data_IF_085952408637
#
_entry.id   IF_085952408637
#
_cell.length_a   1.000
_cell.length_b   1.000
_cell.length_c   1.000
_cell.angle_alpha   90.00
_cell.angle_beta   90.00
_cell.angle_gamma   90.00
#
_symmetry.space_group_name_H-M   'P 1'
#
loop_
_entity.id
_entity.type
_entity.pdbx_description
1 polymer ?
#
# COMPACT_ATOMS: atom_id res chain seq x y z
N UNK A 1 12.27 7.22 -4.01
CA UNK A 1 13.19 7.64 -5.19
C UNK A 1 14.07 6.46 -5.27
N UNK A 2 13.66 5.16 -4.91
CA UNK A 2 14.03 3.94 -5.25
C UNK A 2 13.01 2.53 -5.33
N UNK A 3 12.08 3.01 -6.14
CA UNK A 3 11.03 2.08 -5.58
C UNK A 3 10.90 1.32 -7.33
N UNK A 4 11.73 2.24 -8.46
CA UNK A 4 12.08 1.38 -9.83
C UNK A 4 13.20 1.02 -9.71
N UNK A 5 14.08 1.12 -9.03
CA UNK A 5 15.85 0.56 -9.04
C UNK A 5 16.18 0.08 -8.28
N UNK A 6 15.07 -0.77 -7.53
CA UNK A 6 15.62 -1.84 -6.60
C UNK A 6 15.58 -3.44 -6.73
N UNK A 7 15.34 -3.58 -8.97
CA UNK A 7 14.90 -5.09 -8.98
C UNK A 7 13.84 -5.24 -9.26
N UNK A 8 12.98 -4.32 -8.69
CA UNK A 8 11.41 -5.18 -8.57
C UNK A 8 10.42 -5.25 -9.57
N UNK A 9 10.40 -6.12 -10.13
CA UNK A 9 9.92 -6.44 -11.90
C UNK A 9 8.20 -6.32 -11.69
N UNK A 10 8.12 -6.79 -10.71
CA UNK A 10 6.60 -6.97 -10.94
C UNK A 10 5.80 -5.41 -10.33
N UNK A 11 4.91 -5.26 -11.65
CA UNK A 11 4.24 -3.71 -11.59
C UNK A 11 4.55 -2.55 -11.31
N UNK A 12 5.82 -2.99 -11.68
CA UNK A 12 6.85 -1.21 -11.48
C UNK A 12 7.36 -1.02 -12.95
N UNK A 13 6.79 -0.07 -13.77
CA UNK A 13 7.66 0.38 -14.73
C UNK A 13 9.21 0.42 -14.59
N UNK A 14 10.17 -0.30 -15.59
CA UNK A 14 11.35 0.35 -15.87
C UNK A 14 11.93 1.47 -15.51
N UNK A 15 12.96 1.49 -14.70
CA UNK A 15 13.48 2.98 -14.51
C UNK A 15 15.15 2.71 -13.90
N UNK A 16 15.63 3.82 -14.69
CA UNK A 16 17.43 4.38 -14.36
C UNK A 16 17.55 5.79 -13.72
N UNK A 17 18.41 5.40 -12.51
CA UNK A 17 18.41 6.47 -11.84
C UNK A 17 19.85 6.97 -12.60
N UNK A 18 20.09 8.54 -12.66
CA UNK A 18 21.00 9.26 -13.67
C UNK A 18 21.73 10.22 -12.30
N UNK A 19 23.04 10.55 -13.09
CA UNK A 19 23.78 9.81 -14.15
C UNK A 19 23.78 8.30 -13.87
N UNK A 20 23.96 7.38 -12.69
CA UNK A 20 24.75 6.27 -12.36
C UNK A 20 24.46 5.30 -13.53
N UNK A 21 23.13 5.05 -13.75
CA UNK A 21 22.28 4.07 -14.57
C UNK A 21 22.60 4.36 -16.17
N UNK A 22 23.24 5.96 -16.36
CA UNK A 22 23.27 6.28 -17.84
C UNK A 22 23.20 5.26 -18.76
N UNK A 23 24.81 4.47 -19.04
CA UNK A 23 25.09 3.56 -19.93
C UNK A 23 24.39 2.12 -19.57
N UNK A 24 23.77 2.06 -18.84
CA UNK A 24 22.62 0.75 -18.89
C UNK A 24 21.12 1.12 -19.67
N UNK A 25 20.66 2.31 -19.33
CA UNK A 25 19.48 2.99 -20.50
C UNK A 25 19.98 3.48 -21.73
N UNK A 26 20.96 4.03 -21.72
CA UNK A 26 21.26 3.87 -23.25
C UNK A 26 21.15 2.50 -24.31
N UNK A 27 21.86 1.06 -23.59
CA UNK A 27 21.69 0.04 -23.83
C UNK A 27 20.69 -0.07 -24.28
N UNK A 28 19.67 0.07 -23.03
CA UNK A 28 18.59 -0.85 -22.99
C UNK A 28 17.65 0.07 -23.90
N UNK A 29 17.44 1.55 -23.92
CA UNK A 29 16.43 2.11 -24.96
C UNK A 29 16.95 2.07 -26.48
N UNK A 30 18.32 1.80 -26.61
CA UNK A 30 19.28 1.05 -28.25
C UNK A 30 18.22 0.00 -28.26
N UNK A 31 18.27 -1.04 -27.50
CA UNK A 31 17.26 -2.48 -27.93
C UNK A 31 15.65 -2.61 -27.99
N UNK A 32 14.77 -1.04 -27.70
CA UNK A 32 13.79 -0.76 -27.43
C UNK A 32 13.31 0.27 -28.32
N UNK A 33 13.23 0.33 -29.34
CA UNK A 33 13.25 1.85 -29.92
C UNK A 33 11.95 2.64 -29.80
N UNK A 34 10.92 1.48 -29.77
CA UNK A 34 9.46 1.83 -29.86
C UNK A 34 9.08 2.36 -28.35
N UNK A 35 9.56 2.47 -27.48
CA UNK A 35 9.35 3.02 -26.18
C UNK A 35 9.71 4.48 -25.77
N UNK A 36 8.57 4.99 -24.98
CA UNK A 36 8.56 6.46 -24.71
C UNK A 36 9.29 6.41 -23.31
N UNK A 37 9.90 7.69 -23.16
CA UNK A 37 10.39 7.87 -21.27
C UNK A 37 9.78 8.70 -21.05
N UNK A 38 9.50 8.80 -19.45
CA UNK A 38 9.84 9.83 -18.68
C UNK A 38 10.37 10.43 -17.88
N UNK A 39 11.17 11.72 -18.21
CA UNK A 39 12.46 12.14 -17.15
C UNK A 39 11.83 12.79 -15.40
N UNK A 40 11.48 12.43 -14.71
CA UNK A 40 11.27 12.79 -13.26
C UNK A 40 12.19 12.83 -12.62
N UNK A 41 12.46 14.00 -11.74
CA UNK A 41 13.07 14.59 -10.31
C UNK A 41 12.70 14.06 -9.25
N UNK A 42 13.11 14.36 -8.16
CA UNK A 42 13.22 13.97 -7.35
C UNK A 42 11.92 14.38 -6.00
N UNK A 43 11.30 15.77 -6.61
CA UNK A 43 9.95 16.23 -6.48
C UNK A 43 9.03 16.22 -7.48
N UNK A 44 8.77 15.26 -8.37
CA UNK A 44 7.91 14.91 -9.21
C UNK A 44 7.01 16.57 -10.03
N UNK A 45 8.14 17.39 -10.25
CA UNK A 45 7.83 18.08 -11.16
C UNK A 45 8.21 18.50 -12.23
N UNK A 46 7.39 18.50 -13.59
CA UNK A 46 7.99 18.79 -14.60
C UNK A 46 7.74 17.45 -15.66
N UNK A 47 6.65 16.11 -14.76
CA UNK A 47 7.29 14.76 -15.96
C UNK A 47 6.41 15.24 -17.28
N UNK A 48 7.53 14.90 -18.60
CA UNK A 48 7.22 15.11 -19.72
C UNK A 48 7.96 13.69 -20.38
N UNK A 49 7.10 13.16 -21.49
CA UNK A 49 7.56 12.57 -22.33
C UNK A 49 8.29 13.42 -22.82
N UNK A 50 10.31 12.77 -23.05
CA UNK A 50 11.38 13.23 -23.67
C UNK A 50 11.85 12.23 -24.74
N UNK A 51 12.34 12.85 -26.03
CA UNK A 51 13.21 12.49 -26.73
C UNK A 51 14.42 12.13 -26.04
N UNK A 52 15.51 10.36 -26.49
CA UNK A 52 16.53 10.26 -25.66
C UNK A 52 18.01 11.17 -25.93
N UNK A 53 17.10 11.98 -27.74
CA UNK A 53 18.45 12.90 -27.80
C UNK A 53 17.77 14.04 -27.35
N UNK A 54 17.04 14.68 -26.65
CA UNK A 54 17.07 15.95 -25.34
C UNK A 54 16.77 15.47 -24.35
N UNK A 55 17.03 14.21 -23.85
CA UNK A 55 17.52 14.07 -22.51
C UNK A 55 18.52 14.32 -22.04
N UNK A 56 18.53 15.03 -20.48
CA UNK A 56 19.82 15.84 -19.71
C UNK A 56 20.55 14.57 -19.07
N UNK A 57 21.33 13.67 -19.79
CA UNK A 57 22.11 12.89 -18.76
C UNK A 57 22.48 12.85 -17.76
N UNK A 58 23.07 13.96 -17.78
CA UNK A 58 24.25 14.63 -16.50
C UNK A 58 23.58 15.07 -15.12
N UNK A 59 22.24 15.34 -14.99
CA UNK A 59 21.28 15.80 -13.70
C UNK A 59 21.10 14.77 -12.88
N UNK A 60 22.03 15.54 -12.00
CA UNK A 60 21.92 14.68 -10.52
C UNK A 60 21.05 14.74 -9.90
N UNK A 61 20.47 13.63 -8.98
CA UNK A 61 18.89 14.10 -8.52
C UNK A 61 17.34 13.58 -9.49
N UNK A 62 17.77 13.14 -10.87
CA UNK A 62 16.64 12.66 -11.52
C UNK A 62 16.61 10.73 -12.25
N UNK A 63 15.59 10.38 -12.56
CA UNK A 63 15.34 9.19 -12.70
C UNK A 63 14.54 9.13 -14.29
N UNK A 64 15.01 8.42 -15.04
CA UNK A 64 13.90 7.98 -16.24
C UNK A 64 13.56 6.85 -15.97
N UNK A 65 12.45 7.03 -16.21
CA UNK A 65 11.49 5.56 -16.02
C UNK A 65 10.24 5.60 -17.75
N UNK A 66 10.81 4.32 -17.78
CA UNK A 66 9.83 3.76 -19.50
C UNK A 66 8.41 4.27 -18.94
N UNK A 67 8.27 5.04 -20.02
CA UNK A 67 6.32 5.50 -20.18
C UNK A 67 5.43 4.37 -20.56
N UNK A 68 4.13 3.93 -20.05
CA UNK A 68 3.07 3.21 -20.49
C UNK A 68 2.27 3.89 -21.68
N UNK A 69 3.10 3.41 -22.59
CA UNK A 69 2.18 4.29 -24.36
C UNK A 69 1.13 3.74 -24.61
N UNK A 70 0.36 2.43 -24.21
CA UNK A 70 -0.91 2.01 -24.11
C UNK A 70 -1.62 1.99 -23.45
N UNK A 71 -2.20 2.73 -22.25
CA UNK A 71 -2.98 2.81 -21.54
C UNK A 71 -4.34 2.67 -21.27
N UNK A 72 -5.18 1.59 -20.74
CA UNK A 72 -6.07 1.56 -20.86
C UNK A 72 -7.11 2.80 -20.62
N UNK A 73 -8.04 2.91 -21.55
CA UNK A 73 -8.45 4.40 -21.38
C UNK A 73 -10.43 4.40 -20.86
N UNK A 74 -10.98 5.43 -20.26
CA UNK A 74 -12.13 5.01 -20.44
C UNK A 74 -12.69 6.65 -20.74
N UNK A 75 -13.41 6.35 -22.01
CA UNK A 75 -14.36 7.81 -22.94
C UNK A 75 -12.60 8.37 -23.20
N UNK A 76 -11.71 7.37 -23.59
CA UNK A 76 -10.86 8.21 -24.39
C UNK A 76 -9.88 9.02 -23.25
N UNK A 77 -10.06 9.21 -21.82
CA UNK A 77 -8.98 10.04 -21.16
C UNK A 77 -8.35 8.97 -20.16
N UNK A 78 -6.93 8.95 -20.13
CA UNK A 78 -5.89 8.19 -19.77
C UNK A 78 -6.42 8.36 -17.65
N UNK A 79 -6.21 7.60 -17.12
CA UNK A 79 -6.85 8.14 -15.95
C UNK A 79 -5.29 7.32 -14.88
N UNK A 80 -5.56 7.64 -13.38
CA UNK A 80 -5.05 7.03 -12.78
C UNK A 80 -5.71 6.92 -11.23
N UNK A 81 -5.30 5.61 -10.50
CA UNK A 81 -5.91 4.61 -9.37
C UNK A 81 -5.07 4.80 -8.23
N UNK A 82 -5.86 6.47 -7.60
CA UNK A 82 -4.89 6.69 -5.88
C UNK A 82 -5.71 6.00 -5.25
N UNK A 83 -4.51 4.78 -4.13
CA UNK A 83 -4.85 3.90 -3.02
C UNK A 83 -4.29 4.51 -1.96
N UNK A 84 -4.96 4.27 -0.79
CA UNK A 84 -4.76 4.84 0.42
C UNK A 84 -3.89 3.78 1.58
N UNK A 85 -2.95 4.09 1.82
CA UNK A 85 -2.17 2.69 2.65
C UNK A 85 -1.83 3.44 3.84
N UNK A 86 -1.40 2.87 4.93
CA UNK A 86 -1.35 3.17 6.37
C UNK A 86 -0.36 2.48 6.65
N UNK A 87 1.01 2.49 6.65
CA UNK A 87 1.92 1.58 7.95
C UNK A 87 1.83 2.23 9.24
N UNK A 88 1.61 1.11 10.13
CA UNK A 88 1.46 1.37 11.87
C UNK A 88 2.59 0.97 12.53
N UNK A 89 3.66 0.03 11.72
CA UNK A 89 4.46 -0.02 12.69
C UNK A 89 6.30 -0.72 11.41
N UNK A 90 7.45 -0.66 11.37
CA UNK A 90 8.26 -0.87 11.05
C UNK A 90 8.98 -2.08 11.05
N UNK A 91 8.99 -2.45 12.33
CA UNK A 91 9.25 -3.60 12.90
C UNK A 91 8.59 -4.21 14.51
N UNK A 92 7.34 -5.28 14.35
CA UNK A 92 7.64 -5.89 13.23
C UNK A 92 6.59 -4.94 11.71
N UNK A 93 6.68 -5.45 10.55
CA UNK A 93 6.41 -4.59 9.55
C UNK A 93 5.07 -4.43 9.62
N UNK A 94 3.85 -3.81 9.66
CA UNK A 94 2.62 -3.63 9.78
C UNK A 94 2.05 -2.84 8.78
N UNK A 95 0.90 -3.13 7.89
CA UNK A 95 0.89 -1.94 6.31
C UNK A 95 -0.94 -2.67 6.33
N UNK A 96 -1.83 -1.58 6.36
CA UNK A 96 -2.93 -1.21 5.25
C UNK A 96 -2.93 -0.68 4.64
N UNK A 97 -4.21 -1.06 3.52
CA UNK A 97 -4.92 -0.05 2.86
C UNK A 97 -6.23 0.01 3.45
N UNK A 98 -6.81 1.05 2.80
CA UNK A 98 -8.24 1.46 3.25
C UNK A 98 -8.87 1.01 1.62
N UNK A 99 -9.91 0.41 2.16
CA UNK A 99 -10.71 -0.70 1.15
C UNK A 99 -12.34 -0.15 1.10
N UNK A 100 -12.55 1.13 2.06
CA UNK A 100 -13.64 1.65 1.82
C UNK A 100 -14.32 2.55 -0.05
N UNK A 101 -13.33 3.06 -0.48
CA UNK A 101 -13.00 3.72 -1.65
C UNK A 101 -11.47 4.27 -2.45
N UNK A 102 -11.54 4.43 -3.66
CA UNK A 102 -10.64 4.54 -4.19
C UNK A 102 -10.52 5.90 -4.84
N UNK A 103 -9.66 6.78 -4.73
CA UNK A 103 -9.67 8.28 -5.92
C UNK A 103 -9.00 7.55 -7.49
N UNK A 104 -10.40 8.06 -8.29
CA UNK A 104 -9.89 7.97 -9.91
C UNK A 104 -10.03 9.10 -10.25
N UNK A 105 -9.24 9.31 -11.12
CA UNK A 105 -8.50 10.85 -11.57
C UNK A 105 -8.24 10.71 -12.88
N UNK A 106 -9.12 11.39 -13.81
CA UNK A 106 -8.56 11.36 -15.23
C UNK A 106 -7.97 12.59 -16.03
N UNK A 107 -7.61 12.34 -16.95
CA UNK A 107 -6.65 13.65 -17.65
C UNK A 107 -7.80 14.40 -18.19
N UNK A 108 -7.93 15.84 -18.20
CA UNK A 108 -8.26 16.79 -18.70
C UNK A 108 -9.21 16.52 -20.14
N UNK A 109 -7.98 16.04 -21.19
CA UNK A 109 -7.95 15.81 -22.90
C UNK A 109 -7.88 14.45 -22.97
N UNK A 110 -8.29 14.66 -24.09
CA UNK A 110 -8.38 13.13 -24.81
C UNK A 110 -7.02 12.67 -24.94
N UNK A 111 -6.65 11.07 -25.02
CA UNK A 111 -5.20 10.86 -25.11
C UNK A 111 -5.32 10.64 -26.56
N UNK A 112 -6.58 10.05 -27.29
CA UNK A 112 -6.35 9.98 -28.81
C UNK A 112 -6.93 11.34 -29.58
N UNK A 113 -6.19 11.73 -30.66
CA UNK A 113 -5.04 11.54 -31.31
C UNK A 113 -3.82 11.42 -30.64
N UNK A 114 -2.80 10.70 -29.98
CA UNK A 114 -2.18 11.21 -28.96
C UNK A 114 -1.29 11.99 -29.64
N UNK A 115 -0.45 13.61 -28.68
CA UNK A 115 0.33 14.26 -28.73
C UNK A 115 1.41 14.11 -27.14
N UNK A 116 2.40 14.13 -27.80
CA UNK A 116 3.50 14.20 -26.76
C UNK A 116 4.00 15.76 -26.21
N UNK A 117 3.30 17.09 -27.02
CA UNK A 117 3.30 18.21 -26.43
C UNK A 117 2.58 18.56 -25.76
N UNK A 118 1.30 17.50 -25.44
CA UNK A 118 -0.32 18.11 -24.64
C UNK A 118 -0.32 17.19 -23.68
N UNK A 119 0.91 17.71 -22.16
CA UNK A 119 0.93 17.11 -21.27
C UNK A 119 -0.50 16.87 -20.35
N UNK A 120 -1.35 17.61 -20.59
CA UNK A 120 -2.80 17.40 -20.07
C UNK A 120 -3.56 16.07 -20.69
N UNK A 121 -3.08 15.19 -22.22
CA UNK A 121 -3.38 13.75 -22.52
C UNK A 121 -3.48 13.35 -21.52
N UNK A 122 -1.95 13.16 -20.67
CA UNK A 122 -0.88 11.73 -20.77
C UNK A 122 -0.35 11.87 -18.69
N UNK A 123 -0.67 13.20 -18.53
CA UNK A 123 -0.44 13.35 -17.02
C UNK A 123 -1.59 13.78 -16.20
N UNK A 124 -2.11 13.25 -15.14
CA UNK A 124 -2.65 13.45 -14.62
C UNK A 124 -2.27 14.61 -13.95
N UNK A 125 -2.73 15.92 -13.88
CA UNK A 125 -2.71 17.31 -13.19
C UNK A 125 -3.67 17.63 -12.13
N UNK A 126 -3.64 18.59 -11.45
CA UNK A 126 -4.69 19.09 -10.55
C UNK A 126 -5.97 19.20 -10.89
N UNK A 127 -5.65 19.52 -12.18
CA UNK A 127 -6.86 19.89 -12.91
C UNK A 127 -7.85 18.76 -13.51
N UNK A 128 -7.39 17.38 -13.16
CA UNK A 128 -8.25 16.36 -13.62
C UNK A 128 -9.72 16.47 -13.75
N UNK A 129 -9.98 15.58 -15.12
CA UNK A 129 -11.46 15.64 -14.73
C UNK A 129 -11.78 14.57 -14.22
N UNK A 130 -12.58 14.52 -12.93
CA UNK A 130 -13.05 13.93 -11.96
C UNK A 130 -14.32 13.00 -12.33
N UNK A 131 -14.42 11.85 -11.83
CA UNK A 131 -15.35 9.92 -12.35
C UNK A 131 -16.78 10.67 -12.52
N UNK A 132 -17.18 11.46 -11.69
CA UNK A 132 -18.58 12.04 -12.20
C UNK A 132 -18.71 13.15 -13.42
N UNK A 133 -17.76 13.28 -13.96
CA UNK A 133 -17.88 13.83 -15.15
C UNK A 133 -17.98 13.22 -16.59
N UNK A 134 -17.50 11.58 -16.31
CA UNK A 134 -16.75 10.47 -17.07
C UNK A 134 -18.08 10.00 -18.14
N UNK A 135 -18.36 10.27 -18.97
CA UNK A 135 -20.02 9.90 -19.71
C UNK A 135 -20.50 8.31 -19.27
N UNK A 136 -19.54 7.38 -19.94
CA UNK A 136 -19.66 5.98 -19.64
C UNK A 136 -19.84 5.51 -18.21
N UNK A 137 -19.47 6.50 -17.28
CA UNK A 137 -19.51 5.95 -15.52
C UNK A 137 -20.54 6.27 -14.84
N UNK A 138 -21.60 7.30 -15.83
CA UNK A 138 -23.06 8.04 -15.34
C UNK A 138 -24.01 6.87 -15.40
N UNK A 139 -24.27 6.01 -15.61
CA UNK A 139 -25.09 4.73 -15.06
C UNK A 139 -24.53 3.85 -14.00
N UNK A 140 -23.50 3.99 -13.48
CA UNK A 140 -22.94 3.44 -11.76
C UNK A 140 -22.93 5.06 -10.66
N UNK A 141 -21.93 5.23 -11.40
CA UNK A 141 -22.41 6.32 -9.86
C UNK A 141 -23.15 7.56 -9.90
N UNK A 142 -23.38 8.64 -10.82
CA UNK A 142 -24.50 8.96 -10.81
C UNK A 142 -26.20 8.32 -10.74
N UNK A 143 -26.73 7.13 -11.42
CA UNK A 143 -27.92 6.77 -11.00
C UNK A 143 -27.61 5.24 -10.39
N UNK A 144 -26.78 5.08 -9.89
CA UNK A 144 -26.67 4.04 -9.13
C UNK A 144 -25.75 4.15 -8.03
N UNK A 145 -25.85 5.19 -7.66
CA UNK A 145 -24.64 5.91 -6.73
C UNK A 145 -23.64 5.18 -5.94
N UNK A 146 -23.19 4.30 -6.90
CA UNK A 146 -21.79 3.29 -6.27
C UNK A 146 -20.76 4.21 -6.09
N UNK A 147 -20.05 3.81 -5.66
CA UNK A 147 -18.78 4.14 -4.49
C UNK A 147 -17.60 4.50 -5.87
N UNK A 148 -16.51 5.42 -6.12
CA UNK A 148 -15.92 5.06 -7.17
C UNK A 148 -15.00 3.63 -7.87
N UNK A 149 -14.70 2.91 -6.41
CA UNK A 149 -14.45 1.47 -6.69
C UNK A 149 -15.06 0.42 -7.40
N UNK A 150 -16.57 0.68 -6.67
CA UNK A 150 -17.74 -0.07 -7.76
C UNK A 150 -17.90 0.41 -8.72
N UNK A 151 -17.98 1.65 -9.17
CA UNK A 151 -17.94 1.84 -10.41
C UNK A 151 -16.82 1.66 -11.61
N UNK A 152 -15.72 1.57 -11.12
CA UNK A 152 -15.20 1.06 -12.25
C UNK A 152 -15.38 -0.50 -12.29
N UNK A 153 -15.45 -1.42 -11.21
CA UNK A 153 -15.49 -2.62 -10.86
C UNK A 153 -16.67 -2.90 -11.92
N UNK A 154 -17.89 -2.61 -11.64
CA UNK A 154 -19.10 -2.64 -12.82
C UNK A 154 -18.51 -2.54 -14.12
N UNK A 155 -18.03 -1.04 -14.46
CA UNK A 155 -17.71 -0.46 -15.92
C UNK A 155 -16.47 -1.75 -16.38
N UNK A 156 -15.63 -2.48 -15.55
CA UNK A 156 -14.98 -3.32 -16.20
C UNK A 156 -15.67 -5.05 -16.39
N UNK A 157 -16.47 -5.08 -15.48
CA UNK A 157 -17.30 -6.44 -15.56
C UNK A 157 -17.90 -6.24 -16.84
N UNK A 158 -18.88 -4.99 -17.35
CA UNK A 158 -19.59 -4.48 -18.53
C UNK A 158 -18.90 -5.21 -19.81
N UNK A 159 -17.58 -4.90 -19.60
CA UNK A 159 -16.62 -5.06 -20.66
C UNK A 159 -16.18 -6.38 -20.50
N UNK A 160 -16.69 -7.70 -20.16
CA UNK A 160 -16.04 -8.97 -19.82
C UNK A 160 -14.75 -9.23 -19.48
N UNK A 161 -14.33 -8.54 -18.47
CA UNK A 161 -12.89 -8.38 -18.28
C UNK A 161 -13.38 -8.97 -16.41
N UNK A 162 -12.23 -9.23 -15.42
CA UNK A 162 -12.18 -9.76 -14.39
C UNK A 162 -11.51 -8.19 -13.34
N UNK A 163 -12.39 -7.56 -12.57
CA UNK A 163 -11.34 -6.36 -11.88
C UNK A 163 -10.63 -7.11 -10.63
N UNK A 164 -11.14 -8.64 -10.44
CA UNK A 164 -10.12 -9.01 -8.69
C UNK A 164 -8.60 -8.82 -9.12
N UNK A 165 -8.38 -9.39 -10.35
CA UNK A 165 -6.64 -9.26 -10.48
C UNK A 165 -6.08 -8.01 -10.62
N UNK A 166 -6.63 -7.26 -11.17
CA UNK A 166 -6.31 -5.46 -10.56
C UNK A 166 -6.23 -5.41 -9.58
N UNK A 167 -6.98 -5.36 -8.34
CA UNK A 167 -7.01 -4.94 -6.78
C UNK A 167 -6.35 -6.02 -6.58
N UNK A 168 -5.67 -7.34 -6.80
CA UNK A 168 -5.04 -8.42 -6.22
C UNK A 168 -3.50 -8.03 -6.68
N UNK A 169 -3.37 -7.43 -7.84
CA UNK A 169 -2.08 -6.50 -8.15
C UNK A 169 -1.98 -5.94 -7.36
N UNK A 170 -2.59 -5.08 -7.53
CA UNK A 170 -2.04 -3.25 -6.87
C UNK A 170 -1.70 -3.57 -5.01
N UNK A 171 -2.49 -4.66 -4.61
CA UNK A 171 -2.16 -5.26 -2.77
C UNK A 171 -0.62 -5.65 -2.70
N UNK A 172 -0.67 -6.64 -4.11
CA UNK A 172 0.48 -7.37 -4.11
C UNK A 172 2.05 -6.66 -4.02
N UNK A 173 1.73 -5.62 -5.29
CA UNK A 173 2.85 -4.35 -5.24
C UNK A 173 3.14 -3.51 -4.38
N UNK A 174 1.91 -2.74 -3.65
CA UNK A 174 2.23 -2.19 -2.09
C UNK A 174 2.77 -3.04 -1.17
N UNK A 175 2.69 -3.99 -1.11
CA UNK A 175 3.32 -4.53 -0.15
C UNK A 175 4.78 -4.65 -0.34
N UNK A 176 4.87 -5.52 -1.65
CA UNK A 176 6.39 -5.69 -2.02
C UNK A 176 7.13 -4.50 -2.31
N UNK A 177 6.37 -3.24 -2.24
CA UNK A 177 7.46 -1.62 -2.01
C UNK A 177 7.46 -1.79 -0.75
N UNK A 178 6.77 -1.85 0.08
CA UNK A 178 6.86 -1.59 1.88
C UNK A 178 8.20 -2.70 2.47
N UNK A 179 8.14 -4.31 1.90
CA UNK A 179 8.71 -5.17 2.45
C UNK A 179 10.08 -4.63 1.59
N UNK A 180 10.47 -4.31 0.50
CA UNK A 180 11.94 -3.07 -0.25
C UNK A 180 12.34 -2.75 0.85
N UNK A 181 11.47 -1.72 1.58
CA UNK A 181 11.85 -0.45 2.27
C UNK A 181 11.80 -0.65 3.77
N UNK A 182 11.70 -1.82 4.16
CA UNK A 182 11.95 -1.90 5.52
C UNK A 182 13.45 -2.20 5.73
N UNK A 183 14.33 -2.27 5.89
CA UNK A 183 15.59 -2.40 6.54
C UNK A 183 15.86 -0.98 6.36
N UNK A 184 15.73 -0.29 5.41
CA UNK A 184 15.87 1.48 5.12
C UNK A 184 15.18 2.14 6.64
N UNK A 185 14.19 1.71 6.54
CA UNK A 185 12.96 2.41 7.56
C UNK A 185 13.62 2.57 8.73
N UNK A 186 14.33 1.16 9.09
CA UNK A 186 14.21 0.69 9.88
C UNK A 186 15.70 1.26 10.45
N UNK A 187 16.72 1.52 9.63
CA UNK A 187 18.10 2.27 9.91
C UNK A 187 17.42 3.17 9.63
N UNK A 188 16.97 4.07 9.51
CA UNK A 188 16.29 5.61 9.34
C UNK A 188 15.48 5.80 10.56
N UNK A 189 14.95 5.10 11.32
CA UNK A 189 14.78 4.96 12.80
C UNK A 189 15.56 4.62 13.81
N UNK A 190 17.18 4.26 13.75
CA UNK A 190 18.00 3.62 14.56
C UNK A 190 17.55 3.86 15.74
N UNK A 191 17.85 5.26 15.83
CA UNK A 191 17.73 6.23 17.61
C UNK A 191 16.60 5.89 18.35
N UNK A 192 15.51 5.69 17.78
CA UNK A 192 13.87 5.41 18.69
C UNK A 192 14.18 4.10 19.51
N UNK A 193 13.89 4.17 20.17
CA UNK A 193 14.00 2.89 20.90
C UNK A 193 12.69 1.64 20.59
N UNK A 194 11.30 2.69 20.60
CA UNK A 194 10.42 1.54 19.54
C UNK A 194 10.17 2.08 18.56
N UNK A 195 10.06 1.08 17.82
CA UNK A 195 9.84 0.83 15.87
C UNK A 195 8.54 1.31 15.60
N UNK A 196 7.36 1.11 16.89
CA UNK A 196 5.93 1.08 16.13
C UNK A 196 5.33 2.46 16.80
N UNK A 197 6.13 3.78 17.27
CA UNK A 197 5.46 4.32 17.51
C UNK A 197 5.11 6.19 16.53
N UNK A 198 5.34 4.97 15.19
CA UNK A 198 5.05 5.93 14.15
C UNK A 198 4.00 5.54 13.24
N UNK A 199 3.19 6.42 12.75
CA UNK A 199 2.30 6.02 11.23
C UNK A 199 2.45 6.78 10.52
N UNK A 200 2.43 6.51 8.93
CA UNK A 200 2.37 7.22 8.00
C UNK A 200 1.28 6.91 6.97
N UNK A 201 0.56 8.10 6.92
CA UNK A 201 -0.32 7.63 5.50
C UNK A 201 0.07 8.41 3.90
N UNK A 202 0.27 7.35 3.20
CA UNK A 202 0.32 7.40 1.64
C UNK A 202 -0.37 7.29 0.65
N UNK A 203 -0.51 7.60 -0.58
CA UNK A 203 -1.41 7.13 -1.47
C UNK A 203 -0.63 6.40 -2.65
N UNK A 204 -0.53 6.08 -2.86
CA UNK A 204 -0.25 5.00 -4.23
C UNK A 204 -1.20 5.03 -5.52
N UNK A 205 -0.26 5.92 -6.63
CA UNK A 205 -1.16 5.72 -7.94
C UNK A 205 -0.71 4.83 -8.82
N UNK A 206 -1.73 4.26 -9.38
CA UNK A 206 -1.35 3.21 -10.24
C UNK A 206 -1.52 3.44 -11.74
N UNK A 207 -1.54 3.26 -12.51
CA UNK A 207 -2.03 3.18 -14.04
C UNK A 207 -2.76 1.63 -15.03
N UNK A 208 -3.46 1.74 -15.86
CA UNK A 208 -3.34 0.31 -16.21
C UNK A 208 -3.11 0.49 -17.31
N UNK A 209 -2.28 -0.32 -17.77
CA UNK A 209 -2.59 -0.76 -19.74
C UNK A 209 -3.72 -1.32 -20.53
N UNK A 210 -3.59 -1.27 -21.33
CA UNK A 210 -4.84 -1.89 -22.15
C UNK A 210 -4.92 -3.36 -21.69
N UNK A 211 -4.28 -4.28 -21.59
CA UNK A 211 -4.52 -5.29 -21.29
C UNK A 211 -4.90 -5.72 -19.83
N UNK A 212 -4.85 -4.77 -18.77
CA UNK A 212 -5.09 -4.27 -17.45
C UNK A 212 -3.90 -4.59 -16.86
N UNK A 213 -3.33 -4.96 -17.07
CA UNK A 213 -1.64 -5.09 -16.38
C UNK A 213 -1.72 -3.70 -15.63
N UNK A 214 -1.31 -4.29 -14.56
CA UNK A 214 -1.27 -3.18 -13.36
C UNK A 214 0.31 -2.21 -13.10
N UNK A 215 0.87 -1.09 -12.96
CA UNK A 215 1.90 -0.46 -12.86
C UNK A 215 1.87 0.41 -11.69
N UNK A 216 2.24 0.91 -11.16
CA UNK A 216 2.61 1.98 -10.06
C UNK A 216 4.01 3.18 -10.81
N UNK A 217 3.09 4.05 -10.49
CA UNK A 217 3.47 5.61 -10.95
C UNK A 217 4.76 6.33 -9.75
N UNK A 218 3.78 6.12 -8.83
CA UNK A 218 4.38 7.04 -7.44
C UNK A 218 3.62 6.72 -6.30
N UNK A 219 4.52 6.95 -4.57
CA UNK A 219 3.88 6.68 -3.98
C UNK A 219 4.04 7.94 -3.13
N UNK A 220 3.26 8.79 -2.68
CA UNK A 220 3.32 9.79 -2.33
C UNK A 220 3.02 9.75 -1.04
N UNK A 221 4.20 10.73 -0.01
CA UNK A 221 3.87 10.52 0.98
C UNK A 221 3.35 12.16 1.53
N UNK A 222 2.34 12.33 2.54
CA UNK A 222 1.61 12.83 3.07
C UNK A 222 0.49 13.58 1.65
N UNK A 223 -1.00 13.02 1.36
CA UNK A 223 -1.51 12.97 0.15
C UNK A 223 -2.22 14.30 0.59
N UNK A 224 -2.33 15.06 -0.62
CA UNK A 224 -3.37 16.28 -0.91
C UNK A 224 -4.95 15.58 -0.18
N UNK A 225 -5.47 15.45 0.85
CA UNK A 225 -6.86 15.38 1.12
C UNK A 225 -8.01 16.22 1.12
N UNK A 226 -7.56 17.95 0.76
CA UNK A 226 -7.90 19.53 0.20
C UNK A 226 -9.95 18.80 -0.98
N UNK A 227 -10.84 18.89 -0.66
CA UNK A 227 -11.73 18.92 -1.20
C UNK A 227 -12.29 20.42 -1.94
N UNK A 228 -11.17 21.35 -1.38
CA UNK A 228 -11.32 23.01 -2.17
C UNK A 228 -11.78 22.67 -3.94
N UNK A 229 -11.02 22.12 -4.07
CA UNK A 229 -11.28 22.14 -6.12
C UNK A 229 -12.26 20.97 -6.52
N UNK A 230 -12.28 20.23 -5.44
CA UNK A 230 -13.41 18.62 -5.79
C UNK A 230 -14.17 18.36 -4.48
N UNK A 231 -15.53 19.63 -4.49
CA UNK A 231 -15.92 19.46 -3.27
C UNK A 231 -16.58 18.08 -2.76
N UNK A 232 -17.21 17.40 -4.13
CA UNK A 232 -17.38 15.66 -3.91
C UNK A 232 -16.66 14.74 -2.99
N UNK A 233 -15.18 15.01 -3.72
CA UNK A 233 -14.29 13.76 -3.00
C UNK A 233 -13.90 14.30 -1.30
N UNK A 234 -14.95 14.99 -0.48
CA UNK A 234 -14.83 15.60 1.05
C UNK A 234 -15.09 13.95 1.35
N UNK A 235 -16.05 13.43 1.68
CA UNK A 235 -16.49 12.25 1.98
C UNK A 235 -15.49 11.17 2.16
N UNK A 236 -15.01 11.27 0.69
CA UNK A 236 -14.08 10.24 0.99
C UNK A 236 -12.47 9.90 1.68
N UNK A 237 -12.22 11.58 1.66
CA UNK A 237 -11.21 11.49 2.46
C UNK A 237 -11.40 11.86 3.70
N UNK A 238 -12.34 12.50 4.54
CA UNK A 238 -13.07 12.14 6.06
C UNK A 238 -13.07 11.08 6.24
N UNK A 239 -13.76 9.92 5.35
CA UNK A 239 -13.78 8.52 5.72
C UNK A 239 -12.18 8.17 6.02
N UNK A 240 -11.43 8.12 4.85
CA UNK A 240 -9.30 7.80 4.79
C UNK A 240 -9.29 7.97 6.42
N UNK A 241 -9.79 9.86 6.59
CA UNK A 241 -9.17 10.30 7.71
C UNK A 241 -9.21 9.16 9.15
N UNK A 242 -10.76 9.02 9.61
CA UNK A 242 -11.48 8.53 10.58
C UNK A 242 -11.18 7.20 10.70
N UNK A 243 -11.02 6.48 9.50
CA UNK A 243 -10.55 4.87 9.74
C UNK A 243 -8.99 4.96 10.14
N UNK A 244 -8.11 6.00 9.81
CA UNK A 244 -6.55 5.91 9.90
C UNK A 244 -6.84 6.27 11.68
N UNK A 245 -7.16 7.13 12.05
CA UNK A 245 -7.55 7.54 13.39
C UNK A 245 -7.67 6.23 14.19
N UNK A 246 -8.99 5.58 13.90
CA UNK A 246 -9.40 4.35 14.41
C UNK A 246 -8.30 3.32 14.32
N UNK A 247 -7.64 3.19 13.14
CA UNK A 247 -6.80 2.14 13.38
C UNK A 247 -5.02 2.71 14.07
N UNK A 248 -4.69 3.65 14.17
CA UNK A 248 -3.72 4.12 15.26
C UNK A 248 -3.92 4.13 16.47
N UNK A 249 -5.54 3.99 16.89
CA UNK A 249 -6.08 4.22 18.19
C UNK A 249 -6.18 5.26 18.97
N UNK A 250 -5.86 6.39 17.70
CA UNK A 250 -6.18 7.81 17.89
C UNK A 250 -7.71 8.47 18.41
N UNK A 251 -8.66 7.59 17.30
CA UNK A 251 -10.30 7.48 17.56
C UNK A 251 -11.15 6.15 18.21
N UNK A 252 -9.65 5.61 18.43
CA UNK A 252 -10.57 4.54 19.08
C UNK A 252 -10.69 4.68 20.80
N UNK A 253 -10.44 5.53 21.18
CA UNK A 253 -10.07 5.58 22.57
C UNK A 253 -11.68 5.31 23.46
N UNK A 254 -12.36 4.75 24.01
CA UNK A 254 -13.68 4.57 24.71
C UNK A 254 -13.80 6.44 24.81
N UNK A 255 -15.34 6.67 24.43
CA UNK A 255 -15.65 7.36 24.83
C UNK A 255 -15.59 7.98 26.39
N UNK A 256 -14.73 8.81 27.48
CA UNK A 256 -14.67 8.82 28.70
C UNK A 256 -13.42 7.96 29.14
N UNK A 257 -12.38 7.63 28.87
CA UNK A 257 -10.91 7.04 29.22
C UNK A 257 -10.13 7.90 28.99
N UNK A 258 -9.06 8.39 29.44
CA UNK A 258 -8.12 9.42 29.41
C UNK A 258 -7.16 8.33 29.00
N UNK A 259 -6.21 9.11 28.19
CA UNK A 259 -4.91 8.31 28.19
C UNK A 259 -4.18 7.81 29.78
N UNK A 260 -4.32 8.75 30.31
CA UNK A 260 -3.53 8.75 31.39
C UNK A 260 -4.32 7.91 32.49
N UNK A 261 -5.33 7.63 32.12
CA UNK A 261 -6.45 6.36 32.90
C UNK A 261 -5.68 4.96 32.44
N UNK A 262 -5.54 5.21 31.10
CA UNK A 262 -5.86 3.51 30.58
C UNK A 262 -4.04 3.52 30.67
N UNK A 263 -3.07 4.37 30.86
CA UNK A 263 -1.57 3.47 30.88
C UNK A 263 -1.62 3.28 33.15
N UNK A 264 -2.53 3.52 33.78
CA UNK A 264 -2.87 3.23 35.24
C UNK A 264 -3.42 2.07 35.74
N UNK A 265 -4.85 1.70 34.91
CA UNK A 265 -5.59 0.73 35.18
C UNK A 265 -5.73 -0.48 34.46
N UNK A 266 -4.86 -1.67 35.17
CA UNK A 266 -4.66 -3.14 34.20
C UNK A 266 -5.87 -3.42 34.23
N UNK A 267 -6.87 -3.27 34.73
CA UNK A 267 -8.47 -4.13 34.64
C UNK A 267 -8.57 -3.32 33.62
N UNK A 268 -8.56 -1.93 33.16
CA UNK A 268 -9.06 -1.22 32.14
C UNK A 268 -8.16 -1.89 30.33
N UNK A 269 -6.97 -2.23 30.91
CA UNK A 269 -6.22 -2.65 29.81
C UNK A 269 -6.47 -4.00 29.32
N UNK A 270 -6.77 -5.29 30.66
CA UNK A 270 -6.86 -6.30 30.16
C UNK A 270 -8.80 -6.57 29.86
N UNK A 271 -9.58 -5.09 29.79
CA UNK A 271 -11.36 -5.07 29.01
C UNK A 271 -10.85 -5.14 27.50
N UNK A 272 -9.75 -4.35 27.06
CA UNK A 272 -9.50 -4.04 25.39
C UNK A 272 -9.04 -5.37 25.05
N UNK A 273 -7.80 -5.69 25.50
CA UNK A 273 -6.94 -7.02 24.97
C UNK A 273 -6.21 -7.70 26.05
N UNK A 274 -6.65 -8.84 26.66
CA UNK A 274 -5.92 -10.14 27.36
C UNK A 274 -4.97 -10.62 27.03
N UNK A 275 -4.14 -11.51 27.84
CA UNK A 275 -3.11 -12.34 27.63
C UNK A 275 -3.54 -13.43 26.15
N UNK A 276 -5.19 -13.88 26.87
CA UNK A 276 -5.83 -15.21 26.66
C UNK A 276 -6.07 -14.49 25.66
N UNK A 277 -6.81 -13.46 24.29
CA UNK A 277 -7.04 -12.48 23.47
C UNK A 277 -5.82 -13.38 22.11
N UNK A 278 -4.73 -13.29 23.33
CA UNK A 278 -3.45 -13.25 21.95
C UNK A 278 -3.21 -15.10 21.89
N UNK A 279 -3.75 -15.61 22.39
CA UNK A 279 -3.34 -17.13 21.98
C UNK A 279 -3.86 -17.63 20.70
N UNK A 280 -2.86 -18.43 20.46
CA UNK A 280 -3.30 -19.24 18.84
C UNK A 280 -2.00 -20.64 19.34
N UNK A 281 -2.77 -21.76 18.06
CA UNK A 281 -1.99 -22.74 18.26
C UNK A 281 -2.17 -23.63 19.73
N UNK A 282 -3.24 -23.59 20.35
CA UNK A 282 -3.68 -24.25 21.42
C UNK A 282 -2.98 -25.92 21.56
N UNK A 283 -3.46 -26.65 20.64
CA UNK A 283 -3.19 -27.49 20.40
C UNK A 283 -1.67 -28.08 20.59
N UNK A 284 -0.97 -27.07 19.55
CA UNK A 284 0.55 -27.07 19.90
C UNK A 284 1.70 -26.88 21.22
N UNK A 285 0.86 -25.50 21.51
CA UNK A 285 1.15 -24.97 22.91
C UNK A 285 0.78 -25.97 24.43
N UNK A 286 0.16 -26.89 24.24
CA UNK A 286 -0.02 -28.46 24.88
C UNK A 286 0.71 -29.23 24.81
N UNK A 287 0.97 -29.32 23.66
CA UNK A 287 1.29 -31.12 23.47
C UNK A 287 3.09 -30.92 22.95
N UNK A 288 3.21 -29.83 22.08
CA UNK A 288 5.09 -29.83 21.74
C UNK A 288 5.78 -28.57 21.95
N UNK A 289 5.34 -27.72 22.60
CA UNK A 289 6.09 -26.80 23.16
C UNK A 289 5.39 -26.47 24.49
N UNK A 290 5.61 -27.35 25.55
CA UNK A 290 5.46 -27.65 26.89
C UNK A 290 6.68 -27.96 27.66
N UNK A 291 7.67 -29.00 27.17
CA UNK A 291 8.28 -28.95 28.02
C UNK A 291 9.64 -28.59 28.23
N UNK A 292 10.45 -28.09 29.06
CA UNK A 292 11.52 -27.69 29.82
C UNK A 292 12.15 -26.99 28.49
N UNK A 293 12.58 -27.69 27.32
CA UNK A 293 12.57 -27.01 25.92
C UNK A 293 11.77 -26.69 25.10
N UNK A 294 10.61 -26.53 25.15
CA UNK A 294 9.61 -26.50 24.72
C UNK A 294 9.09 -25.54 23.98
N UNK A 295 9.63 -23.67 24.47
CA UNK A 295 9.71 -22.92 23.58
C UNK A 295 10.59 -22.70 22.75
N UNK A 296 11.21 -23.43 22.93
CA UNK A 296 12.51 -23.36 21.78
C UNK A 296 12.79 -24.21 20.61
N UNK A 297 11.96 -25.24 20.60
CA UNK A 297 11.71 -26.39 19.50
C UNK A 297 11.23 -25.71 18.47
N UNK A 298 10.42 -24.99 18.14
CA UNK A 298 9.40 -24.48 17.36
C UNK A 298 9.36 -23.06 17.41
N UNK A 299 9.75 -22.26 16.06
CA UNK A 299 9.42 -20.67 16.64
C UNK A 299 8.14 -20.17 16.79
N UNK A 300 7.06 -21.22 16.29
CA UNK A 300 5.75 -20.61 16.79
C UNK A 300 5.62 -20.80 18.21
N UNK A 301 5.78 -21.92 18.72
CA UNK A 301 6.05 -21.94 20.37
C UNK A 301 6.37 -20.96 21.71
N UNK A 302 7.39 -19.82 20.66
CA UNK A 302 7.27 -18.77 21.35
C UNK A 302 5.82 -17.56 21.50
N UNK A 303 4.93 -18.79 20.25
CA UNK A 303 3.81 -17.45 20.67
C UNK A 303 2.64 -18.34 21.89
N UNK A 304 3.25 -19.30 22.32
CA UNK A 304 2.89 -19.73 23.73
C UNK A 304 2.51 -19.14 24.90
N UNK A 305 1.47 -18.72 25.37
CA UNK A 305 1.70 -18.11 26.29
C UNK A 305 2.63 -18.22 27.63
N UNK A 306 3.09 -19.12 28.15
CA UNK A 306 4.10 -19.14 28.97
C UNK A 306 4.99 -19.77 28.55
N UNK A 307 5.45 -18.95 26.97
CA UNK A 307 6.51 -18.85 26.11
C UNK A 307 7.32 -17.24 25.79
N UNK A 308 5.80 -16.47 26.16
CA UNK A 308 6.04 -15.31 24.91
C UNK A 308 6.56 -14.38 26.27
N UNK A 309 7.82 -13.89 25.40
CA UNK A 309 8.61 -12.92 26.14
C UNK A 309 7.12 -11.28 26.03
N UNK A 310 8.00 -10.38 27.08
CA UNK A 310 7.52 -9.11 27.60
C UNK A 310 7.05 -8.37 26.36
N UNK A 311 8.28 -8.02 25.51
CA UNK A 311 8.09 -8.17 24.11
C UNK A 311 7.16 -8.23 23.14
N UNK A 312 7.12 -9.30 22.57
CA UNK A 312 6.55 -9.76 21.80
C UNK A 312 4.85 -9.98 22.37
N UNK A 313 4.53 -10.22 24.04
CA UNK A 313 3.10 -9.51 23.93
C UNK A 313 2.73 -8.31 23.71
N UNK A 314 3.42 -7.19 23.94
CA UNK A 314 3.08 -5.96 24.13
C UNK A 314 3.07 -5.96 22.52
N UNK A 315 4.00 -6.32 21.38
CA UNK A 315 3.26 -6.34 19.75
C UNK A 315 2.18 -6.84 20.10
N UNK A 316 2.08 -8.05 20.07
CA UNK A 316 0.16 -8.81 19.75
C UNK A 316 -0.96 -8.33 20.34
N UNK A 317 -0.55 -7.52 21.72
CA UNK A 317 -1.68 -6.41 22.50
C UNK A 317 -1.81 -5.38 21.38
N UNK A 318 -0.89 -4.86 20.88
CA UNK A 318 -0.87 -3.56 19.93
C UNK A 318 -1.49 -4.07 18.68
N UNK A 319 -1.20 -5.08 18.13
CA UNK A 319 -1.75 -5.64 16.44
C UNK A 319 -2.98 -6.27 16.88
N UNK A 320 -3.51 -6.87 17.84
CA UNK A 320 -4.63 -7.11 18.39
C UNK A 320 -5.75 -6.10 18.50
N UNK A 321 -5.78 -4.68 18.86
CA UNK A 321 -5.82 -3.79 19.38
C UNK A 321 -5.91 -2.71 17.62
N UNK A 322 -5.36 -2.92 17.10
CA UNK A 322 -5.30 -2.35 15.38
C UNK A 322 -6.41 -3.09 14.56
N UNK A 323 -5.93 -4.64 14.36
CA UNK A 323 -7.36 -5.08 13.81
C UNK A 323 -8.54 -4.92 14.75
N UNK A 324 -8.69 -4.95 16.16
CA UNK A 324 -9.95 -4.53 16.25
C UNK A 324 -10.87 -3.05 16.28
N UNK A 325 -9.99 -2.17 15.74
CA UNK A 325 -10.37 -1.02 15.28
C UNK A 325 -10.22 -0.48 13.51
N UNK A 326 -9.28 -1.59 13.16
CA UNK A 326 -9.34 -0.87 11.79
C UNK A 326 -10.50 -0.72 10.75
N UNK A 327 -11.84 -0.64 11.39
CA UNK A 327 -12.55 -0.64 10.38
C UNK A 327 -12.51 -1.05 8.83
N UNK A 328 -12.36 0.12 7.62
CA UNK A 328 -12.18 -0.18 6.42
C UNK A 328 -10.97 -0.50 6.02
N UNK A 329 -10.18 -0.19 7.07
CA UNK A 329 -8.50 -0.30 6.92
C UNK A 329 -8.17 -2.11 6.70
N UNK A 330 -7.66 -2.74 5.56
CA UNK A 330 -7.85 -4.31 5.22
C UNK A 330 -5.76 -4.09 5.50
N UNK A 331 -5.67 -4.93 6.59
CA UNK A 331 -4.26 -5.82 6.52
C UNK A 331 -3.58 -5.94 5.31
N UNK A 332 -2.36 -5.30 5.03
CA UNK A 332 -1.64 -6.17 3.74
C UNK A 332 -0.68 -6.96 4.22
N UNK A 333 -0.19 -6.19 5.15
CA UNK A 333 1.57 -6.60 5.82
C UNK A 333 0.93 -7.19 7.27
N UNK A 334 1.87 -8.13 7.73
CA UNK A 334 2.39 -9.50 6.99
C UNK A 334 1.08 -10.21 6.25
N UNK A 335 2.22 -11.04 5.40
CA UNK A 335 1.40 -12.00 4.23
C UNK A 335 1.35 -13.08 5.22
N UNK A 336 -0.09 -13.82 4.61
CA UNK A 336 -0.47 -15.35 5.16
C UNK A 336 0.97 -16.14 4.56
N UNK A 337 1.02 -17.64 4.75
CA UNK A 337 2.52 -18.69 4.85
C UNK A 337 2.02 -18.89 3.71
N UNK A 338 1.12 -18.81 2.46
CA UNK A 338 0.72 -19.46 1.11
C UNK A 338 1.62 -19.32 0.02
N UNK A 339 2.47 -18.31 0.21
CA UNK A 339 3.26 -17.96 -1.13
C UNK A 339 5.11 -17.60 -0.59
N UNK A 340 5.80 -18.71 -0.54
CA UNK A 340 6.92 -18.40 -0.81
C UNK A 340 7.52 -18.47 -2.18
N UNK A 341 7.46 -17.48 -3.44
CA UNK A 341 8.49 -17.26 -4.29
C UNK A 341 9.20 -16.07 -4.33
N UNK A 342 8.76 -15.05 -3.77
CA UNK A 342 9.96 -14.55 -3.91
C UNK A 342 9.90 -13.66 -2.80
N UNK A 343 10.13 -14.77 -1.81
CA UNK A 343 10.60 -14.03 0.16
C UNK A 343 12.31 -13.98 -0.24
N UNK A 344 12.95 -13.03 -0.68
CA UNK A 344 14.24 -12.90 -0.66
C UNK A 344 14.43 -11.68 0.38
N UNK A 345 13.90 -11.15 1.24
CA UNK A 345 14.03 -10.02 1.93
C UNK A 345 14.20 -11.24 3.50
N UNK A 346 15.22 -10.84 3.96
CA UNK A 346 15.50 -11.61 5.31
C UNK A 346 14.06 -10.74 6.52
N UNK A 347 13.48 -11.48 6.58
CA UNK A 347 12.21 -11.32 7.85
C UNK A 347 13.07 -11.62 9.13
N UNK A 348 13.30 -10.26 10.06
CA UNK A 348 13.73 -10.75 11.42
C UNK A 348 12.57 -11.68 12.01
N UNK A 349 13.13 -11.82 13.57
CA UNK A 349 12.35 -13.12 14.12
C UNK A 349 10.84 -12.91 14.12
N UNK A 350 10.42 -11.49 15.00
CA UNK A 350 9.48 -10.56 14.93
C UNK A 350 8.71 -10.34 14.39
N UNK A 351 8.77 -10.21 12.65
CA UNK A 351 8.03 -10.55 11.23
C UNK A 351 7.13 -11.74 11.31
N UNK A 352 8.55 -12.83 11.55
CA UNK A 352 7.90 -14.51 11.38
C UNK A 352 6.93 -14.76 12.20
N UNK A 353 7.53 -14.55 13.62
CA UNK A 353 6.64 -14.00 14.82
C UNK A 353 5.10 -14.00 14.19
N UNK A 354 5.03 -12.99 14.65
CA UNK A 354 3.80 -12.09 14.08
C UNK A 354 3.01 -12.52 12.48
N UNK A 355 3.66 -13.21 11.79
CA UNK A 355 3.42 -13.57 10.65
C UNK A 355 2.65 -14.85 10.71
N UNK A 356 3.01 -15.90 11.52
CA UNK A 356 2.74 -16.61 12.38
C UNK A 356 1.07 -17.03 13.22
N UNK A 357 1.55 -16.23 13.88
CA UNK A 357 0.63 -15.25 15.03
C UNK A 357 -1.04 -15.08 13.48
N UNK A 358 -0.80 -14.31 13.34
CA UNK A 358 -1.80 -13.85 12.07
C UNK A 358 -2.30 -15.27 11.60
N UNK A 359 -1.99 -16.08 10.89
CA UNK A 359 -1.92 -17.25 10.65
C UNK A 359 -2.53 -18.50 11.52
N UNK A 360 -2.45 -18.67 12.85
CA UNK A 360 -2.83 -18.89 13.67
C UNK A 360 -4.84 -18.08 13.83
N UNK A 361 -4.42 -16.85 14.20
CA UNK A 361 -5.78 -15.93 14.33
C UNK A 361 -6.55 -16.53 12.96
N UNK A 362 -6.47 -16.09 11.75
CA UNK A 362 -6.87 -16.66 10.69
C UNK A 362 -7.30 -18.30 10.38
N UNK A 363 -6.56 -18.81 11.36
CA UNK A 363 -7.44 -20.12 11.49
C UNK A 363 -9.07 -20.13 12.42
N UNK A 364 -8.71 -19.70 13.08
CA UNK A 364 -9.72 -19.42 14.49
C UNK A 364 -10.82 -18.47 14.12
N UNK A 365 -10.21 -17.81 13.18
CA UNK A 365 -11.46 -16.57 12.72
C UNK A 365 -11.24 -15.91 10.75
N UNK A 366 -11.74 -16.59 10.14
CA UNK A 366 -11.79 -15.93 8.78
C UNK A 366 -11.45 -14.41 8.93
N UNK A 367 -11.92 -13.43 9.57
CA UNK A 367 -11.67 -11.85 9.66
C UNK A 367 -10.66 -11.37 9.63
N UNK A 368 -9.35 -12.48 10.20
CA UNK A 368 -7.98 -12.24 10.39
C UNK A 368 -6.96 -12.69 9.77
N UNK A 369 -7.92 -13.30 8.56
CA UNK A 369 -6.98 -13.45 7.40
C UNK A 369 -6.26 -12.16 6.78
N UNK A 370 -5.82 -12.52 5.50
CA UNK A 370 -5.03 -11.59 4.59
C UNK A 370 -6.56 -11.21 3.32
#
# INVERSE_FOLDING_TARGET
VSLATTGLTFGIPKAFNLPAKRDEFLNYASAHPDKLWVKKNNKHRGVRIQDIKELQLSDNDSFIQEYISRPFLIDNRKFDIGIYAVITSILPLRVYIYEGDVLLRFCSKDYEPFDVNDVDKYVVGDDYTPLWKMPSLQKYYGERQMTFQHTFNAYIADSHKDPGLIWKNIKEIIAVVFESQQNEMIAAGENFADKRSFFELSRFDFVLDKDLNVYLMEANMSPNLSSGRFPPNKLLYEQVIINLFSLVGIASYSHGISPEDYFKDKDSQEMLVSDRDLQVFSINCNSKCFDKDGCKKELKCQLCSHCMNYQLRDILRTTYEEHMSRRNMRRILPRTVNKPKNAGLLHNELDRLLTIWFDGKCKDDKTWCY
#
